data_IF_600104410604
#
_entry.id   IF_600104410604
#
_cell.length_a   1.000
_cell.length_b   1.000
_cell.length_c   1.000
_cell.angle_alpha   90.00
_cell.angle_beta   90.00
_cell.angle_gamma   90.00
#
_symmetry.space_group_name_H-M   'P 1'
#
loop_
_entity.id
_entity.type
_entity.pdbx_description
1 polymer ?
#
# COMPACT_ATOMS: atom_id res chain seq x y z
N UNK A 1 -35.94 71.22 -49.95
CA UNK A 1 -34.76 71.46 -48.62
C UNK A 1 -35.50 70.76 -47.54
N UNK A 2 -35.08 69.56 -47.19
CA UNK A 2 -35.27 68.88 -45.75
C UNK A 2 -34.30 68.53 -44.76
N UNK A 3 -34.53 69.06 -43.63
CA UNK A 3 -33.66 68.66 -42.63
C UNK A 3 -34.13 67.53 -41.60
N UNK A 4 -32.98 66.89 -41.85
CA UNK A 4 -32.77 65.56 -41.05
C UNK A 4 -32.29 65.65 -39.72
N UNK A 5 -33.33 65.60 -38.71
CA UNK A 5 -32.70 65.22 -37.33
C UNK A 5 -32.43 64.04 -36.86
N UNK A 6 -31.38 63.88 -36.65
CA UNK A 6 -30.52 62.70 -36.18
C UNK A 6 -30.83 62.47 -34.84
N UNK A 7 -31.54 61.61 -34.38
CA UNK A 7 -31.81 60.83 -32.89
C UNK A 7 -30.53 60.11 -32.25
N UNK A 8 -29.94 60.55 -31.92
CA UNK A 8 -29.21 59.73 -30.72
C UNK A 8 -29.83 58.48 -29.41
N UNK A 9 -29.52 57.71 -29.91
CA UNK A 9 -30.05 56.38 -28.55
C UNK A 9 -29.04 56.29 -28.14
N UNK A 10 -29.37 56.38 -26.48
CA UNK A 10 -28.00 56.36 -25.62
C UNK A 10 -28.72 54.63 -25.62
N UNK A 11 -27.37 53.89 -25.35
CA UNK A 11 -27.99 52.36 -25.28
C UNK A 11 -26.76 52.66 -23.56
N UNK A 12 -27.85 51.88 -22.70
CA UNK A 12 -26.95 51.56 -21.32
C UNK A 12 -26.50 50.42 -21.41
N UNK A 13 -25.03 49.81 -20.95
CA UNK A 13 -24.85 49.09 -20.93
C UNK A 13 -24.80 48.57 -19.59
N UNK A 14 -25.11 47.35 -19.26
CA UNK A 14 -25.29 46.76 -18.03
C UNK A 14 -23.93 45.58 -18.18
N UNK A 15 -22.52 46.06 -17.22
CA UNK A 15 -21.95 44.89 -17.20
C UNK A 15 -22.27 44.71 -15.56
N UNK A 16 -22.35 43.23 -16.30
CA UNK A 16 -22.49 42.07 -15.25
C UNK A 16 -21.18 41.61 -14.75
N UNK A 17 -21.26 41.97 -13.86
CA UNK A 17 -19.96 41.06 -12.94
C UNK A 17 -19.85 39.76 -12.62
N UNK A 18 -19.38 39.15 -13.23
CA UNK A 18 -19.37 37.74 -12.76
C UNK A 18 -18.71 36.96 -11.77
N UNK A 19 -18.98 36.88 -10.63
CA UNK A 19 -18.64 36.89 -9.46
C UNK A 19 -18.09 35.32 -9.14
N UNK A 20 -16.41 35.57 -9.83
CA UNK A 20 -16.43 34.19 -9.77
C UNK A 20 -15.87 33.81 -8.48
N UNK A 21 -16.96 32.75 -7.98
CA UNK A 21 -16.92 32.02 -6.76
C UNK A 21 -15.93 31.32 -6.48
N UNK A 22 -14.99 31.63 -5.51
CA UNK A 22 -13.94 30.45 -4.97
C UNK A 22 -14.75 29.60 -4.24
N UNK A 23 -14.84 28.36 -5.23
CA UNK A 23 -15.29 26.75 -4.32
C UNK A 23 -14.33 26.11 -3.84
N UNK A 24 -12.93 26.66 -3.80
CA UNK A 24 -11.92 26.20 -2.92
C UNK A 24 -12.03 25.98 -1.24
N UNK A 25 -12.45 26.58 -0.76
CA UNK A 25 -12.08 27.22 0.21
C UNK A 25 -13.11 26.14 0.97
N UNK A 26 -14.00 25.77 0.99
CA UNK A 26 -15.02 24.75 1.65
C UNK A 26 -14.30 23.34 2.15
N UNK A 27 -13.80 22.72 1.27
CA UNK A 27 -13.28 21.25 1.16
C UNK A 27 -12.25 21.62 2.34
N UNK A 28 -11.01 22.23 2.09
CA UNK A 28 -9.80 22.03 2.87
C UNK A 28 -10.27 22.82 5.04
N UNK A 29 -11.39 23.42 4.83
CA UNK A 29 -11.58 24.03 5.78
C UNK A 29 -12.09 22.61 7.10
N UNK A 30 -12.92 22.21 6.23
CA UNK A 30 -13.30 20.82 6.55
C UNK A 30 -12.64 19.72 7.13
N UNK A 31 -11.47 19.95 6.43
CA UNK A 31 -10.59 18.60 6.64
C UNK A 31 -9.67 19.17 7.86
N UNK A 32 -9.50 20.36 7.89
CA UNK A 32 -8.34 20.75 9.07
C UNK A 32 -9.09 20.45 9.92
N UNK A 33 -10.85 20.80 10.26
CA UNK A 33 -11.52 20.76 11.36
C UNK A 33 -11.56 19.38 12.03
N UNK A 34 -11.44 19.08 11.17
CA UNK A 34 -11.45 17.03 11.64
C UNK A 34 -10.05 16.44 12.14
N UNK A 35 -9.04 17.07 11.35
CA UNK A 35 -8.10 16.46 11.89
C UNK A 35 -7.79 17.36 13.16
N UNK A 36 -7.86 18.54 13.81
CA UNK A 36 -8.50 19.01 14.95
C UNK A 36 -9.05 18.46 16.23
N UNK A 37 -10.04 17.97 15.69
CA UNK A 37 -10.96 17.12 16.25
C UNK A 37 -10.09 15.72 16.75
N UNK A 38 -9.00 15.38 15.68
CA UNK A 38 -8.58 13.56 16.12
C UNK A 38 -7.71 13.82 16.75
N UNK A 39 -6.92 15.54 16.74
CA UNK A 39 -5.82 15.43 17.71
C UNK A 39 -6.13 15.34 18.88
N UNK A 40 -7.58 15.79 19.20
CA UNK A 40 -7.96 15.72 21.04
C UNK A 40 -8.59 14.42 21.05
N UNK A 41 -8.99 13.67 20.30
CA UNK A 41 -9.68 12.41 20.79
C UNK A 41 -9.16 11.10 20.61
N UNK A 42 -7.77 11.44 19.79
CA UNK A 42 -6.46 9.95 19.77
C UNK A 42 -6.39 9.51 21.06
N UNK A 43 -5.84 10.65 22.21
CA UNK A 43 -5.23 10.04 23.14
C UNK A 43 -6.22 9.14 24.12
N UNK A 44 -7.26 9.46 24.03
CA UNK A 44 -8.42 8.42 24.95
C UNK A 44 -8.78 7.38 24.09
N UNK A 45 -8.48 6.86 22.60
CA UNK A 45 -8.24 5.55 22.26
C UNK A 45 -7.20 4.82 21.76
N UNK A 46 -5.96 5.36 22.57
CA UNK A 46 -4.73 4.37 22.24
C UNK A 46 -4.54 3.15 23.16
N UNK A 47 -3.66 2.08 22.37
CA UNK A 47 -3.83 1.04 22.95
C UNK A 47 -3.31 1.62 24.57
N UNK A 48 -2.14 1.76 24.26
CA UNK A 48 -1.24 2.27 25.63
C UNK A 48 -1.39 3.66 25.92
N UNK A 49 -1.82 4.09 26.62
CA UNK A 49 -2.23 5.94 26.69
C UNK A 49 -1.11 6.78 26.94
N UNK A 50 -0.81 7.70 25.87
CA UNK A 50 0.10 8.30 25.90
C UNK A 50 1.04 8.06 24.70
N UNK A 51 0.82 6.81 24.08
CA UNK A 51 1.42 6.62 22.70
C UNK A 51 1.08 6.11 21.99
N UNK A 52 1.10 6.09 20.36
CA UNK A 52 0.67 5.59 19.76
C UNK A 52 1.80 3.95 19.33
N UNK A 53 1.11 2.74 19.45
CA UNK A 53 1.70 1.41 19.25
C UNK A 53 1.14 1.04 18.08
N UNK A 54 2.40 0.82 16.95
CA UNK A 54 2.11 0.31 15.71
C UNK A 54 2.70 -1.23 15.41
N UNK A 55 1.95 -1.77 14.74
CA UNK A 55 2.27 -3.13 14.74
C UNK A 55 3.18 -3.31 13.30
N UNK A 56 3.73 -4.47 13.38
CA UNK A 56 4.57 -4.94 11.70
C UNK A 56 4.94 -5.89 11.89
N UNK A 57 5.36 -7.06 10.91
CA UNK A 57 6.03 -8.32 11.02
C UNK A 57 7.77 -8.13 11.50
N UNK A 58 8.00 -9.00 11.85
CA UNK A 58 9.36 -9.31 11.59
C UNK A 58 10.14 -10.61 11.03
N UNK A 59 10.93 -10.56 10.05
CA UNK A 59 11.84 -9.62 9.50
C UNK A 59 10.77 -8.62 8.58
N UNK A 60 11.41 -6.85 8.65
CA UNK A 60 10.10 -6.07 8.45
C UNK A 60 11.05 -5.31 6.80
N UNK A 61 11.08 -5.79 5.83
CA UNK A 61 11.58 -6.33 4.62
C UNK A 61 11.50 -4.78 4.24
N UNK A 62 12.83 -4.55 3.46
CA UNK A 62 12.88 -3.24 2.08
C UNK A 62 11.77 -3.80 0.95
N UNK A 63 11.39 -2.82 0.60
CA UNK A 63 11.50 -1.19 0.36
C UNK A 63 10.39 -0.82 1.61
N UNK A 64 9.92 -1.26 2.27
CA UNK A 64 8.97 -1.42 3.26
C UNK A 64 9.25 -0.53 4.07
N UNK A 65 10.51 -1.10 4.94
CA UNK A 65 10.95 -0.96 5.97
C UNK A 65 12.93 -0.85 5.85
N UNK A 66 13.40 -0.04 6.03
CA UNK A 66 14.98 -0.24 5.89
C UNK A 66 15.71 -0.44 6.93
N UNK A 67 16.51 -1.97 6.99
CA UNK A 67 17.62 -2.70 7.50
C UNK A 67 16.79 -2.98 9.20
N UNK A 68 15.57 -3.88 8.31
CA UNK A 68 14.62 -4.42 9.77
C UNK A 68 14.43 -3.45 10.45
N UNK A 69 14.17 -2.49 10.53
CA UNK A 69 14.01 -1.45 11.25
C UNK A 69 12.94 -0.18 11.52
N UNK A 70 11.93 -0.74 11.98
CA UNK A 70 10.53 0.14 11.55
C UNK A 70 10.96 1.13 12.21
N UNK A 71 11.16 1.82 13.37
CA UNK A 71 11.43 2.82 14.38
C UNK A 71 12.28 4.22 13.63
N UNK A 72 13.44 3.68 12.90
CA UNK A 72 13.87 4.55 12.12
C UNK A 72 13.79 5.32 10.96
N UNK A 73 12.38 4.91 10.73
CA UNK A 73 11.13 6.27 9.67
C UNK A 73 12.06 6.11 8.61
N UNK A 74 12.39 5.24 7.93
CA UNK A 74 13.02 4.57 6.66
C UNK A 74 12.28 3.82 5.57
N UNK A 75 12.16 3.74 4.86
CA UNK A 75 10.97 2.92 4.18
C UNK A 75 9.44 3.08 3.71
N UNK A 76 8.73 2.69 2.70
CA UNK A 76 7.77 3.36 2.63
C UNK A 76 6.43 3.33 3.68
N UNK A 77 6.38 1.81 4.62
CA UNK A 77 5.29 2.18 5.73
C UNK A 77 5.97 2.57 6.67
N UNK A 78 7.50 2.87 6.77
CA UNK A 78 7.54 3.01 8.11
C UNK A 78 7.36 4.78 7.87
N UNK A 79 7.96 5.55 6.64
CA UNK A 79 7.13 7.05 6.70
C UNK A 79 6.34 7.06 6.73
N UNK A 80 4.95 6.16 6.57
CA UNK A 80 3.88 6.62 6.17
C UNK A 80 3.14 5.92 7.66
N UNK A 81 3.58 5.60 8.15
CA UNK A 81 3.19 5.54 9.96
C UNK A 81 3.24 7.03 10.83
N UNK A 82 5.00 7.25 10.41
CA UNK A 82 5.26 7.87 10.91
C UNK A 82 4.79 9.97 10.36
N UNK A 83 4.21 9.97 9.33
CA UNK A 83 3.52 10.92 8.54
C UNK A 83 1.95 10.92 9.18
N UNK A 84 1.34 9.58 9.22
CA UNK A 84 0.09 9.47 9.70
C UNK A 84 0.02 9.90 11.34
N UNK A 85 1.20 9.51 12.30
CA UNK A 85 1.45 9.72 13.96
C UNK A 85 0.99 11.89 13.40
N UNK A 86 2.00 12.02 13.10
CA UNK A 86 2.03 13.44 12.72
C UNK A 86 0.88 14.51 12.80
N UNK A 87 0.38 13.85 11.57
CA UNK A 87 -1.08 14.33 11.36
C UNK A 87 -1.91 14.38 12.46
N UNK A 88 -2.10 12.74 13.36
CA UNK A 88 -2.60 12.99 14.34
C UNK A 88 -2.43 13.51 15.22
N UNK A 89 -1.11 14.45 15.52
CA UNK A 89 -0.69 15.05 16.58
C UNK A 89 0.29 14.35 17.72
N UNK A 90 1.03 13.20 16.90
CA UNK A 90 1.23 12.36 17.89
C UNK A 90 3.41 12.32 17.74
N UNK A 91 3.51 12.88 18.57
CA UNK A 91 5.17 13.25 18.54
C UNK A 91 5.92 12.04 17.96
N UNK A 92 6.82 12.10 16.87
CA UNK A 92 7.80 11.20 17.15
C UNK A 92 8.31 10.09 18.17
N UNK A 93 8.75 10.07 19.06
CA UNK A 93 9.00 10.16 20.46
C UNK A 93 8.13 8.93 21.24
N UNK A 94 7.07 9.34 20.59
CA UNK A 94 5.43 8.95 21.10
C UNK A 94 4.78 7.59 20.52
N UNK A 95 5.38 7.15 19.24
CA UNK A 95 5.49 5.84 17.86
C UNK A 95 6.20 4.89 18.86
N UNK A 96 5.53 3.93 18.96
CA UNK A 96 5.75 2.55 19.36
C UNK A 96 5.68 1.67 18.80
N UNK A 97 7.03 0.94 18.21
CA UNK A 97 7.01 -0.48 17.40
C UNK A 97 6.76 -1.81 17.95
N UNK A 98 5.86 -2.61 17.84
CA UNK A 98 5.45 -3.83 18.04
C UNK A 98 5.63 -5.33 17.29
N UNK A 99 5.90 -6.08 17.30
CA UNK A 99 5.73 -7.44 16.59
C UNK A 99 4.82 -8.04 16.41
N UNK A 100 4.10 -7.98 14.99
CA UNK A 100 2.80 -8.55 14.71
C UNK A 100 3.14 -9.69 13.89
N UNK A 101 3.02 -10.76 14.04
CA UNK A 101 2.84 -11.95 12.99
C UNK A 101 2.19 -11.60 11.79
N UNK A 102 2.19 -11.46 10.31
CA UNK A 102 1.43 -11.57 9.35
C UNK A 102 0.19 -12.21 9.49
N UNK A 103 0.40 -13.52 9.36
CA UNK A 103 -0.81 -14.42 9.66
C UNK A 103 -1.94 -13.90 10.77
N UNK A 104 -1.26 -13.66 11.90
CA UNK A 104 -1.88 -13.28 13.31
C UNK A 104 -2.31 -11.89 13.15
N UNK A 105 -2.06 -11.19 12.25
CA UNK A 105 -2.66 -9.93 12.15
C UNK A 105 -4.50 -9.27 11.96
N UNK A 106 -4.87 -10.76 11.01
CA UNK A 106 -6.20 -10.98 10.79
C UNK A 106 -6.75 -11.49 11.42
N UNK A 107 -6.21 -12.81 12.71
CA UNK A 107 -7.09 -13.26 13.20
C UNK A 107 -8.23 -12.56 13.91
N UNK A 108 -9.32 -12.87 14.38
CA UNK A 108 -10.24 -12.57 15.09
C UNK A 108 -9.82 -12.12 16.58
N UNK A 109 -10.32 -11.28 17.45
CA UNK A 109 -9.99 -10.98 18.82
C UNK A 109 -9.16 -9.78 18.58
N UNK A 110 -8.77 -9.48 20.67
CA UNK A 110 -8.41 -8.08 20.71
C UNK A 110 -6.45 -8.23 20.46
N UNK A 111 -6.48 -7.05 19.72
CA UNK A 111 -5.28 -6.47 19.18
C UNK A 111 -4.24 -5.83 20.26
N UNK A 112 -2.93 -6.19 20.45
CA UNK A 112 -1.99 -5.25 21.48
C UNK A 112 -1.83 -4.20 20.59
N UNK A 113 -2.41 -3.62 19.95
CA UNK A 113 -1.80 -2.31 19.43
C UNK A 113 -2.95 -1.60 18.48
N UNK A 114 -2.31 -0.54 18.23
CA UNK A 114 -3.34 0.61 17.47
C UNK A 114 -3.67 0.90 15.99
N UNK A 115 -2.60 0.33 15.33
CA UNK A 115 -2.87 -0.15 14.29
C UNK A 115 -1.67 -0.90 13.76
N UNK A 116 -1.86 -1.95 13.02
CA UNK A 116 -0.89 -2.66 12.26
C UNK A 116 -1.04 -2.40 10.57
N UNK A 117 0.52 -1.83 9.88
CA UNK A 117 0.45 -1.59 8.82
C UNK A 117 2.22 -2.70 8.58
N UNK A 118 1.33 -3.48 7.39
CA UNK A 118 2.48 -4.25 7.42
C UNK A 118 2.09 -5.45 5.51
N UNK A 119 2.00 -4.44 4.17
CA UNK A 119 1.81 -5.03 3.45
C UNK A 119 0.20 -5.41 3.15
N UNK A 120 -0.82 -5.26 4.39
CA UNK A 120 -2.02 -6.34 4.33
C UNK A 120 -2.93 -5.39 3.51
N UNK A 121 -3.21 -6.47 2.25
CA UNK A 121 -4.12 -6.21 0.77
C UNK A 121 -5.38 -6.01 1.92
N UNK A 122 -6.30 -5.03 1.80
CA UNK A 122 -7.59 -5.61 2.04
C UNK A 122 -8.36 -7.03 1.24
N UNK A 123 -8.78 -7.48 1.93
CA UNK A 123 -10.03 -9.00 1.44
C UNK A 123 -11.29 -8.29 2.24
N UNK A 124 -12.49 -8.54 1.13
CA UNK A 124 -13.63 -9.03 1.92
C UNK A 124 -13.40 -10.05 3.20
N UNK A 125 -12.49 -11.23 3.12
CA UNK A 125 -12.34 -12.51 3.51
C UNK A 125 -12.10 -11.59 5.64
N UNK A 126 -11.19 -10.99 4.67
CA UNK A 126 -9.94 -10.06 6.42
C UNK A 126 -10.99 -9.34 6.92
N UNK A 127 -11.87 -8.56 6.29
CA UNK A 127 -12.46 -7.25 6.58
C UNK A 127 -14.18 -8.49 8.27
N UNK A 128 -14.13 -9.21 8.10
CA UNK A 128 -14.96 -9.99 8.46
C UNK A 128 -14.51 -10.12 10.20
N UNK A 129 -13.16 -10.16 10.11
CA UNK A 129 -12.60 -10.46 11.54
C UNK A 129 -12.12 -8.91 12.42
N UNK A 130 -11.35 -8.05 11.22
CA UNK A 130 -10.65 -6.95 11.47
C UNK A 130 -11.32 -5.82 10.84
N UNK A 131 -10.91 -4.61 11.16
CA UNK A 131 -11.49 -3.47 10.26
C UNK A 131 -10.26 -2.88 9.52
N UNK A 132 -10.21 -2.43 8.66
CA UNK A 132 -9.27 -1.48 7.58
C UNK A 132 -9.55 0.13 7.69
N UNK A 133 -8.23 0.71 7.68
CA UNK A 133 -8.33 2.08 7.11
C UNK A 133 -8.86 2.31 5.52
N UNK A 134 -9.02 3.35 4.72
CA UNK A 134 -8.62 3.45 3.73
C UNK A 134 -7.44 3.15 2.99
N UNK A 135 -7.52 3.03 1.71
CA UNK A 135 -6.27 2.77 0.89
C UNK A 135 -5.21 3.98 1.36
N UNK A 136 -3.78 3.29 1.53
CA UNK A 136 -3.03 4.20 1.67
C UNK A 136 -1.68 3.96 0.15
N UNK A 137 -1.93 2.69 -0.27
CA UNK A 137 -1.33 2.37 -1.76
C UNK A 137 -1.36 0.86 -2.17
N UNK A 138 -2.19 1.44 -3.80
CA UNK A 138 -2.17 0.12 -4.62
C UNK A 138 -1.21 -0.14 -5.24
N UNK A 139 -1.36 -1.53 -5.09
CA UNK A 139 -0.64 -2.51 -4.93
C UNK A 139 -0.67 -3.73 -6.37
N UNK A 140 -0.38 -3.94 -6.97
CA UNK A 140 -0.13 -5.23 -8.17
C UNK A 140 0.98 -6.20 -7.98
N UNK A 141 0.57 -7.83 -7.87
CA UNK A 141 1.01 -9.01 -8.09
C UNK A 141 1.85 -9.01 -9.01
N UNK A 142 3.30 -9.87 -8.64
CA UNK A 142 4.50 -10.04 -9.92
C UNK A 142 5.05 -11.46 -9.68
N UNK A 143 5.34 -12.29 -10.82
CA UNK A 143 6.25 -13.10 -10.56
C UNK A 143 7.37 -12.87 -10.54
N UNK A 144 8.36 -13.71 -9.54
CA UNK A 144 9.81 -13.77 -9.32
C UNK A 144 10.44 -15.37 -9.53
N UNK A 145 11.01 -15.46 -10.27
CA UNK A 145 12.27 -16.74 -10.70
C UNK A 145 13.48 -16.65 -11.03
N UNK A 146 14.07 -17.82 -10.47
CA UNK A 146 15.58 -17.86 -10.81
C UNK A 146 15.97 -17.33 -12.66
N UNK A 147 16.72 -16.91 -13.06
CA UNK A 147 17.36 -16.54 -14.17
C UNK A 147 17.59 -17.39 -15.23
N UNK A 148 17.64 -18.80 -14.43
CA UNK A 148 17.64 -19.86 -15.83
C UNK A 148 16.43 -21.01 -15.73
N UNK A 149 15.58 -20.70 -14.33
CA UNK A 149 14.13 -21.29 -15.14
C UNK A 149 13.69 -20.80 -16.45
N UNK A 150 12.74 -21.38 -16.72
CA UNK A 150 12.28 -21.22 -18.72
C UNK A 150 11.29 -20.75 -18.13
N UNK A 151 10.64 -20.19 -17.20
CA UNK A 151 9.06 -19.11 -16.49
C UNK A 151 9.90 -17.70 -16.98
N UNK A 152 11.26 -17.16 -16.80
CA UNK A 152 11.39 -16.13 -17.38
C UNK A 152 11.09 -15.30 -18.79
N UNK A 153 10.69 -16.60 -20.17
CA UNK A 153 10.71 -16.18 -21.02
C UNK A 153 9.03 -16.25 -21.28
N UNK A 154 8.32 -16.21 -20.19
CA UNK A 154 6.85 -16.67 -20.56
C UNK A 154 5.78 -15.07 -19.89
N UNK A 155 5.02 -15.26 -20.60
CA UNK A 155 4.80 -13.74 -20.73
C UNK A 155 3.05 -13.72 -20.82
N UNK A 156 2.31 -14.95 -20.94
CA UNK A 156 1.49 -15.08 -21.46
C UNK A 156 0.44 -16.17 -20.30
N UNK A 157 -0.71 -15.94 -19.43
CA UNK A 157 -1.70 -16.96 -18.68
C UNK A 157 -1.40 -18.14 -18.55
N UNK A 158 -1.46 -18.81 -20.24
CA UNK A 158 -1.62 -20.14 -20.64
C UNK A 158 -0.49 -20.67 -20.54
N UNK A 159 0.67 -19.72 -20.75
CA UNK A 159 2.48 -20.41 -20.35
C UNK A 159 2.71 -20.93 -19.04
N UNK A 160 1.95 -19.94 -18.22
CA UNK A 160 2.34 -19.90 -16.93
C UNK A 160 1.97 -21.24 -16.15
N UNK A 161 0.83 -21.65 -16.36
CA UNK A 161 0.01 -23.03 -15.79
C UNK A 161 0.37 -24.47 -15.88
N UNK A 162 1.92 -24.61 -16.18
CA UNK A 162 2.42 -25.42 -16.33
C UNK A 162 3.91 -25.51 -15.24
N UNK A 163 4.03 -24.24 -14.66
CA UNK A 163 5.31 -24.44 -13.63
C UNK A 163 4.63 -24.38 -12.15
N UNK A 164 5.28 -25.31 -11.42
CA UNK A 164 4.83 -25.30 -9.74
C UNK A 164 5.10 -24.23 -9.09
N UNK A 165 4.65 -23.55 -8.69
CA UNK A 165 4.75 -22.39 -7.55
C UNK A 165 4.70 -22.75 -5.98
N UNK A 166 5.30 -21.66 -5.17
CA UNK A 166 5.62 -21.48 -3.87
C UNK A 166 4.65 -20.48 -3.23
N UNK A 167 4.32 -20.54 -1.97
CA UNK A 167 4.13 -19.33 -1.26
C UNK A 167 3.50 -19.17 -0.12
N UNK A 168 3.54 -17.92 0.66
CA UNK A 168 2.78 -18.08 1.64
C UNK A 168 2.01 -18.36 2.37
N UNK A 169 1.52 -19.21 3.42
CA UNK A 169 -0.45 -19.24 3.60
C UNK A 169 -0.57 -17.83 3.88
N UNK A 170 -2.21 -17.48 3.25
CA UNK A 170 -2.53 -16.24 3.48
C UNK A 170 -2.80 -15.28 2.71
N UNK A 171 -1.46 -15.25 1.85
CA UNK A 171 -0.71 -14.48 1.03
C UNK A 171 -2.13 -13.75 0.01
N UNK A 172 -2.48 -12.85 -0.62
CA UNK A 172 -3.13 -12.36 -1.85
C UNK A 172 -1.70 -12.38 -3.06
N UNK A 173 -1.15 -13.08 -3.02
CA UNK A 173 0.02 -14.24 -4.12
C UNK A 173 -0.82 -15.58 -4.23
N UNK A 174 -0.61 -16.08 -2.72
CA UNK A 174 -1.15 -17.62 -2.93
C UNK A 174 -2.57 -17.49 -3.51
N UNK A 175 -3.35 -16.50 -3.10
CA UNK A 175 -4.68 -16.55 -4.07
C UNK A 175 -4.60 -16.19 -5.25
N UNK A 176 -3.87 -15.00 -5.53
CA UNK A 176 -3.15 -15.28 -7.25
C UNK A 176 -3.37 -15.95 -7.97
N UNK A 177 -2.43 -17.26 -7.63
CA UNK A 177 -1.92 -18.21 -8.20
C UNK A 177 -3.13 -19.14 -8.43
N UNK A 178 -4.05 -19.40 -7.20
CA UNK A 178 -4.96 -20.47 -7.46
C UNK A 178 -5.92 -19.80 -8.13
N UNK A 179 -6.37 -18.45 -8.13
CA UNK A 179 -8.18 -17.74 -8.81
C UNK A 179 -7.19 -17.29 -10.20
N UNK A 180 -6.34 -17.11 -10.41
CA UNK A 180 -6.25 -16.12 -11.81
C UNK A 180 -4.89 -17.24 -12.77
N UNK A 181 -3.93 -17.91 -12.40
CA UNK A 181 -2.78 -18.25 -12.57
C UNK A 181 -3.37 -19.88 -12.89
N UNK A 182 -4.02 -20.42 -12.15
CA UNK A 182 -4.38 -21.68 -12.00
C UNK A 182 -3.62 -23.05 -13.05
N UNK A 183 -2.80 -22.96 -12.13
CA UNK A 183 -1.41 -23.97 -12.25
C UNK A 183 -1.60 -25.54 -12.26
N UNK A 184 -1.27 -26.35 -13.41
CA UNK A 184 -1.55 -27.46 -13.85
C UNK A 184 -1.23 -28.60 -12.29
N UNK A 185 0.03 -28.04 -11.59
CA UNK A 185 0.27 -28.24 -10.13
C UNK A 185 -0.37 -27.79 -9.34
N UNK A 186 -0.20 -28.25 -8.05
CA UNK A 186 -1.14 -27.40 -7.04
C UNK A 186 0.04 -26.66 -5.97
N UNK A 187 -0.21 -25.70 -5.72
CA UNK A 187 0.65 -25.07 -5.43
C UNK A 187 1.46 -25.36 -4.25
N UNK A 188 2.75 -25.43 -3.62
CA UNK A 188 3.41 -25.93 -2.02
C UNK A 188 3.02 -24.02 -1.67
N UNK A 189 2.63 -24.72 -0.42
CA UNK A 189 1.91 -23.56 1.41
C UNK A 189 2.96 -23.45 1.78
N UNK A 190 3.63 -21.86 2.34
CA UNK A 190 4.71 -22.26 3.47
C UNK A 190 3.95 -21.31 4.38
N UNK A 191 4.73 -21.41 5.52
CA UNK A 191 4.19 -21.00 6.52
C UNK A 191 4.64 -19.15 6.50
N UNK A 192 5.96 -19.33 6.15
CA UNK A 192 6.37 -17.92 5.79
C UNK A 192 7.11 -17.58 4.63
N UNK A 193 7.48 -16.66 3.98
CA UNK A 193 7.47 -16.43 2.47
C UNK A 193 9.37 -16.53 2.58
N UNK A 194 10.06 -16.43 3.56
CA UNK A 194 11.58 -16.61 3.21
C UNK A 194 11.52 -18.14 3.40
N UNK A 195 10.39 -19.47 3.86
CA UNK A 195 10.62 -20.55 3.35
C UNK A 195 10.48 -21.16 1.94
N UNK A 196 9.35 -20.19 1.34
CA UNK A 196 9.71 -19.74 -0.22
C UNK A 196 10.52 -19.74 -1.03
N UNK A 197 10.86 -18.43 -0.33
CA UNK A 197 12.29 -18.34 -1.32
C UNK A 197 13.45 -19.11 -0.98
N UNK A 198 13.48 -20.26 0.41
CA UNK A 198 14.63 -21.16 0.13
C UNK A 198 14.36 -22.04 -1.07
N UNK A 199 12.70 -22.44 -0.84
CA UNK A 199 12.32 -23.92 -2.21
C UNK A 199 12.89 -23.06 -3.52
N UNK A 200 12.62 -21.89 -3.40
CA UNK A 200 13.02 -21.15 -4.63
C UNK A 200 14.20 -21.37 -5.28
N UNK A 201 15.18 -20.75 -4.14
CA UNK A 201 17.18 -21.18 -4.43
C UNK A 201 17.48 -22.30 -4.50
N UNK A 202 16.54 -23.31 -4.00
CA UNK A 202 17.49 -24.74 -4.33
C UNK A 202 16.22 -25.62 -5.45
N UNK A 203 15.89 -24.93 -5.87
CA UNK A 203 14.94 -25.07 -7.00
C UNK A 203 13.96 -26.06 -7.05
N UNK A 204 13.42 -26.00 -5.89
CA UNK A 204 12.01 -27.07 -5.16
C UNK A 204 10.81 -26.52 -5.74
N UNK A 205 10.56 -25.25 -6.09
CA UNK A 205 9.50 -24.44 -6.91
C UNK A 205 10.06 -23.69 -8.29
N UNK A 206 9.27 -23.61 -8.93
CA UNK A 206 9.72 -22.76 -10.75
C UNK A 206 9.56 -21.26 -10.03
N UNK A 207 8.46 -20.59 -9.28
CA UNK A 207 8.21 -18.90 -9.16
C UNK A 207 7.22 -18.59 -7.69
N UNK A 208 7.19 -17.95 -7.49
CA UNK A 208 6.71 -17.14 -6.07
C UNK A 208 5.90 -16.12 -7.18
N UNK A 209 4.33 -15.83 -6.20
CA UNK A 209 3.96 -14.63 -7.01
C UNK A 209 3.90 -13.72 -5.45
N UNK A 210 4.09 -12.50 -5.63
CA UNK A 210 4.41 -11.32 -4.13
C UNK A 210 3.57 -10.04 -4.57
N UNK A 211 3.64 -8.86 -3.82
CA UNK A 211 3.10 -7.63 -4.33
C UNK A 211 4.82 -7.42 -4.84
N UNK A 212 4.67 -6.36 -6.18
CA UNK A 212 5.23 -5.90 -7.41
C UNK A 212 7.15 -5.35 -6.65
N UNK A 213 7.23 -4.65 -5.30
CA UNK A 213 7.82 -3.66 -5.00
C UNK A 213 8.61 -5.02 -4.27
N UNK A 214 8.07 -6.30 -3.61
CA UNK A 214 8.54 -7.43 -3.16
C UNK A 214 9.05 -7.86 -3.71
N UNK A 215 8.71 -8.29 -5.05
CA UNK A 215 9.34 -9.17 -6.52
C UNK A 215 10.59 -8.69 -6.76
N UNK A 216 10.92 -7.11 -6.96
CA UNK A 216 11.57 -6.68 -7.60
C UNK A 216 12.93 -6.42 -6.47
N UNK A 217 12.61 -6.07 -4.57
CA UNK A 217 13.57 -6.62 -4.06
C UNK A 217 14.23 -8.27 -3.55
N UNK A 218 13.25 -8.58 -4.45
CA UNK A 218 13.82 -10.03 -3.95
C UNK A 218 14.49 -10.60 -5.16
N UNK A 219 14.14 -10.11 -6.49
CA UNK A 219 14.87 -10.12 -7.86
C UNK A 219 16.47 -9.50 -7.28
N UNK A 220 16.27 -8.12 -6.71
CA UNK A 220 17.39 -7.65 -6.82
C UNK A 220 18.90 -7.73 -5.68
N UNK A 221 18.02 -8.26 -4.87
CA UNK A 221 18.78 -7.66 -3.42
C UNK A 221 18.83 -9.33 -2.37
N UNK A 222 17.40 -9.77 -1.88
CA UNK A 222 17.49 -11.05 -1.49
C UNK A 222 17.59 -12.48 -1.96
N UNK A 223 17.77 -12.55 -3.05
CA UNK A 223 17.95 -14.01 -4.00
C UNK A 223 19.29 -13.68 -4.68
N UNK A 224 20.40 -13.91 -3.83
CA UNK A 224 21.58 -13.87 -4.39
C UNK A 224 22.69 -15.12 -4.30
N UNK A 225 23.41 -15.48 -4.92
CA UNK A 225 24.34 -16.84 -4.63
C UNK A 225 25.87 -15.89 -3.93
N UNK A 226 26.39 -17.20 -3.17
CA UNK A 226 27.51 -16.86 -2.63
C UNK A 226 28.73 -15.80 -2.85
N UNK A 227 28.71 -15.37 -4.26
CA UNK A 227 29.32 -14.61 -4.50
C UNK A 227 28.65 -12.78 -4.26
N UNK A 228 27.11 -12.66 -3.87
CA UNK A 228 26.59 -11.35 -3.44
C UNK A 228 25.69 -11.08 -4.88
N UNK A 229 25.45 -12.19 -6.03
CA UNK A 229 25.19 -11.22 -7.66
C UNK A 229 23.75 -11.92 -7.06
N UNK A 230 22.73 -11.27 -7.70
CA UNK A 230 21.05 -11.74 -7.90
C UNK A 230 21.63 -12.57 -9.01
N UNK A 231 20.62 -14.11 -8.44
CA UNK A 231 19.89 -15.19 -9.28
C UNK A 231 18.76 -15.67 -9.37
N UNK A 232 18.14 -13.91 -9.48
CA UNK A 232 16.57 -14.69 -9.40
C UNK A 232 16.00 -13.17 -10.81
N UNK A 233 15.01 -12.94 -11.05
CA UNK A 233 14.42 -11.90 -11.98
C UNK A 233 12.81 -11.56 -10.96
N UNK A 234 12.77 -10.68 -11.47
CA UNK A 234 11.06 -10.22 -11.98
C UNK A 234 10.43 -10.60 -13.45
N UNK A 235 9.93 -11.77 -13.23
CA UNK A 235 9.68 -11.95 -14.91
C UNK A 235 8.57 -10.92 -15.34
N UNK A 236 7.53 -10.56 -14.41
CA UNK A 236 6.55 -9.58 -14.82
C UNK A 236 5.77 -9.13 -13.86
N UNK A 237 4.95 -8.19 -13.86
CA UNK A 237 3.67 -8.11 -13.31
C UNK A 237 2.27 -8.08 -13.57
N UNK A 238 1.27 -8.56 -13.03
CA UNK A 238 0.28 -8.52 -13.65
C UNK A 238 -1.04 -7.34 -13.56
N UNK A 239 -1.42 -7.42 -14.13
CA UNK A 239 -2.89 -6.23 -14.41
C UNK A 239 -3.27 -5.99 -13.14
N UNK A 240 -3.29 -4.69 -12.86
CA UNK A 240 -4.17 -4.27 -11.53
C UNK A 240 -5.42 -4.73 -11.52
N UNK A 241 -6.06 -5.57 -10.35
CA UNK A 241 -7.68 -6.54 -9.94
C UNK A 241 -7.82 -5.24 -8.61
N UNK A 242 -7.13 -3.82 -8.74
CA UNK A 242 -8.10 -2.59 -7.70
C UNK A 242 -7.41 -3.45 -6.14
N UNK A 243 -6.67 -4.36 -5.89
CA UNK A 243 -5.87 -4.46 -4.88
C UNK A 243 -5.28 -3.22 -4.41
N UNK A 244 -5.21 -3.40 -3.05
CA UNK A 244 -4.99 -2.56 -2.32
C UNK A 244 -4.47 -2.46 -0.67
N UNK A 245 -3.34 -2.08 0.42
CA UNK A 245 -3.28 -2.06 1.34
C UNK A 245 -3.71 -1.04 1.84
N UNK A 246 -4.39 -1.31 2.95
CA UNK A 246 -5.24 -0.73 4.45
C UNK A 246 -4.92 -0.91 5.80
N UNK A 247 -4.18 0.04 6.90
CA UNK A 247 -4.05 -0.12 7.90
C UNK A 247 -4.74 -1.20 8.61
N UNK A 248 -4.79 -1.89 9.38
CA UNK A 248 -5.34 -3.09 10.03
C UNK A 248 -5.50 -3.05 11.51
N UNK A 249 -7.13 -2.93 11.83
CA UNK A 249 -7.22 -2.25 13.01
C UNK A 249 -8.17 -3.55 13.93
N UNK A 250 -7.81 -3.85 15.30
CA UNK A 250 -9.35 -4.50 15.99
C UNK A 250 -10.63 -4.15 15.33
N UNK A 251 -11.24 -4.81 15.25
CA UNK A 251 -12.78 -5.03 14.77
C UNK A 251 -13.43 -4.09 15.23
N UNK A 252 -13.96 -3.08 14.99
CA UNK A 252 -14.37 -1.75 15.51
C UNK A 252 -14.05 -0.82 16.31
N UNK A 253 -12.13 -0.55 16.15
CA UNK A 253 -11.57 0.23 16.42
C UNK A 253 -12.08 1.96 16.66
N UNK A 254 -12.22 2.57 17.47
CA UNK A 254 -12.77 4.08 17.39
C UNK A 254 -11.58 4.93 16.53
N UNK A 255 -9.98 4.35 16.56
CA UNK A 255 -8.94 4.79 15.91
C UNK A 255 -9.48 5.35 14.52
N UNK A 256 -10.18 4.25 13.40
CA UNK A 256 -10.26 4.39 12.30
C UNK A 256 -10.54 5.39 11.12
N UNK A 257 -11.67 6.38 12.14
CA UNK A 257 -11.93 7.55 11.61
C UNK A 257 -10.42 8.29 11.30
N UNK A 258 -10.30 8.88 12.71
CA UNK A 258 -8.81 9.64 12.57
C UNK A 258 -7.87 9.53 11.83
N UNK A 259 -7.33 8.03 11.70
CA UNK A 259 -6.62 7.42 10.67
C UNK A 259 -6.78 7.91 9.06
N UNK A 260 -8.14 7.47 8.92
CA UNK A 260 -8.58 7.35 7.47
C UNK A 260 -8.69 9.66 7.26
N UNK A 261 -9.29 10.09 8.15
CA UNK A 261 -8.90 11.58 8.06
C UNK A 261 -7.59 12.23 7.81
N UNK A 262 -6.31 11.29 8.80
CA UNK A 262 -4.92 11.94 8.48
C UNK A 262 -4.11 11.26 7.02
N UNK A 263 -5.22 9.95 6.32
CA UNK A 263 -4.72 9.07 4.93
C UNK A 263 -5.35 10.40 3.70
N UNK A 264 -6.30 10.82 4.29
CA UNK A 264 -7.06 11.57 3.13
C UNK A 264 -6.46 12.84 2.87
N UNK A 265 -5.73 13.47 4.25
CA UNK A 265 -4.61 14.80 4.26
C UNK A 265 -3.45 14.34 3.72
N UNK A 266 -3.08 13.52 3.92
CA UNK A 266 -1.44 13.19 3.33
C UNK A 266 -1.26 12.61 1.73
N UNK A 267 -2.48 12.28 1.15
CA UNK A 267 -3.04 12.25 0.05
C UNK A 267 -3.31 13.58 -0.66
N UNK A 268 -4.27 14.37 -0.12
CA UNK A 268 -4.55 16.01 -0.90
C UNK A 268 -3.16 16.86 -0.49
N UNK A 269 -2.37 16.45 0.50
CA UNK A 269 -1.06 17.23 0.02
C UNK A 269 0.48 16.66 -0.36
N UNK A 270 0.10 16.07 -1.29
CA UNK A 270 0.79 15.19 -2.02
C UNK A 270 2.07 14.27 -1.43
N UNK A 271 1.94 14.13 0.58
CA UNK A 271 3.38 13.67 0.92
C UNK A 271 2.96 11.87 0.40
N UNK A 272 1.74 11.00 0.41
CA UNK A 272 1.85 9.37 -0.02
C UNK A 272 2.54 9.54 -1.17
N UNK A 273 2.22 10.48 -2.48
CA UNK A 273 2.85 10.61 -3.56
C UNK A 273 4.53 10.57 -3.47
N UNK A 274 5.02 11.27 -2.40
CA UNK A 274 6.47 11.91 -2.59
C UNK A 274 6.87 10.76 -1.66
N UNK A 275 6.36 9.98 -0.82
CA UNK A 275 7.09 8.83 0.02
C UNK A 275 7.06 7.79 -0.95
N UNK A 276 5.73 7.58 -1.91
CA UNK A 276 5.78 6.80 -2.83
C UNK A 276 6.74 6.43 -3.79
N UNK A 277 7.26 7.91 -4.58
CA UNK A 277 8.10 8.05 -5.31
C UNK A 277 9.68 8.26 -5.14
N UNK A 278 9.96 8.09 -3.24
CA UNK A 278 11.12 7.91 -2.76
C UNK A 278 10.95 6.65 -2.67
N UNK A 279 10.37 6.06 -2.00
CA UNK A 279 10.86 4.55 -1.30
C UNK A 279 10.20 3.47 -2.36
N UNK A 280 9.44 3.75 -3.43
CA UNK A 280 8.82 2.46 -4.24
C UNK A 280 8.69 3.35 -5.88
N UNK A 281 10.05 4.07 -6.26
CA UNK A 281 9.66 4.64 -8.14
C UNK A 281 10.54 3.79 -8.27
N UNK A 282 11.57 2.77 -7.97
CA UNK A 282 12.24 2.08 -8.74
C UNK A 282 11.54 0.67 -8.57
N UNK A 283 10.99 0.30 -7.95
CA UNK A 283 10.44 -1.05 -7.67
C UNK A 283 8.84 -1.30 -8.58
N UNK A 284 8.68 -0.46 -9.13
CA UNK A 284 7.77 -0.38 -9.73
C UNK A 284 7.35 -0.34 -12.12
N UNK A 285 8.53 -0.77 -11.98
CA UNK A 285 8.93 -0.60 -13.21
C UNK A 285 9.56 -1.88 -13.91
N UNK A 286 8.10 -2.88 -13.80
CA UNK A 286 8.30 -4.05 -14.56
C UNK A 286 7.20 -4.61 -15.29
N UNK A 287 7.42 -4.93 -16.88
CA UNK A 287 6.46 -5.19 -17.48
C UNK A 287 5.08 -6.10 -17.14
N UNK A 288 4.33 -5.23 -17.64
CA UNK A 288 2.90 -6.20 -17.11
C UNK A 288 3.00 -7.23 -18.32
N UNK A 289 2.58 -8.42 -17.31
CA UNK A 289 1.78 -9.61 -18.31
C UNK A 289 0.96 -9.51 -19.24
N UNK A 290 0.80 -9.57 -20.20
CA UNK A 290 -0.52 -9.49 -20.81
C UNK A 290 -1.69 -10.24 -20.91
N UNK A 291 -3.14 -10.50 -20.41
CA UNK A 291 -4.01 -11.59 -20.67
C UNK A 291 -3.44 -12.36 -22.05
#
# INVERSE_FOLDING_TARGET
MGKVRLALTAVLGATSLVALGATGGAAGASSTSALAACKKSVPAHEYVKGQLTVATDSPAYTPWFVNNTPSNGKGYESAVAYAIAGELGVPRDKVHWVVEPFDSSYVPGVKKFDFDINEISYTAARAKAVTFSTSYYDVTQSIVALKTNPIVKKHSPAELKTYLYGDQLGTTGLAYINDHIKPTRTPRVYSTLDQAVAELQTHQIDAIVVDTPDGQYMASAQIQNAKHKSIATQVGQFPSTGEHFGLLFQKGNPLVGCVNTAIAALKANGTLKALQAKYLGIYNRVPVIKP
#
